data_IF_657610208629
#
_entry.id   IF_657610208629
#
_cell.length_a   1.000
_cell.length_b   1.000
_cell.length_c   1.000
_cell.angle_alpha   90.00
_cell.angle_beta   90.00
_cell.angle_gamma   90.00
#
_symmetry.space_group_name_H-M   'P 1'
#
loop_
_entity.id
_entity.type
_entity.pdbx_description
1 polymer ?
#
# COMPACT_ATOMS: atom_id res chain seq x y z
N UNK A 1 4.73 -9.94 -18.52
CA UNK A 1 3.45 -9.87 -18.43
C UNK A 1 2.58 -7.94 -18.08
N UNK A 2 2.59 -7.29 -18.91
CA UNK A 2 1.84 -6.45 -18.37
C UNK A 2 0.18 -6.60 -17.57
N UNK A 3 0.42 -6.06 -16.29
CA UNK A 3 -0.65 -6.32 -15.56
C UNK A 3 -1.67 -5.09 -16.04
N UNK A 4 -2.73 -5.39 -16.78
CA UNK A 4 -3.83 -4.61 -17.28
C UNK A 4 -4.83 -4.05 -16.32
N UNK A 5 -4.30 -4.17 -14.67
CA UNK A 5 -5.38 -3.97 -13.86
C UNK A 5 -4.88 -2.67 -13.19
N UNK A 6 -3.44 -2.38 -13.42
CA UNK A 6 -2.80 -1.12 -12.52
C UNK A 6 -3.45 -0.05 -13.21
N UNK A 7 -3.40 1.36 -12.43
CA UNK A 7 -4.05 2.82 -13.54
C UNK A 7 -2.25 3.21 -13.12
N UNK A 8 -2.64 3.82 -14.90
CA UNK A 8 -1.33 4.41 -15.10
C UNK A 8 -1.03 5.35 -13.99
N UNK A 9 0.76 5.32 -14.37
CA UNK A 9 1.55 6.50 -13.20
C UNK A 9 2.02 7.48 -15.02
N UNK A 10 1.45 8.81 -14.91
CA UNK A 10 2.08 9.37 -16.02
C UNK A 10 3.58 9.98 -15.28
N UNK A 11 4.43 10.60 -16.12
CA UNK A 11 5.34 11.55 -15.73
C UNK A 11 5.43 13.03 -16.52
N UNK A 12 5.28 13.69 -15.87
CA UNK A 12 5.47 15.28 -16.94
C UNK A 12 6.18 16.17 -16.10
N UNK A 13 6.65 16.98 -16.79
CA UNK A 13 7.41 17.92 -16.41
C UNK A 13 7.35 19.55 -17.44
N UNK A 14 6.77 20.26 -16.94
CA UNK A 14 6.16 21.18 -17.12
C UNK A 14 7.06 23.06 -16.86
N UNK A 15 7.85 22.60 -16.05
CA UNK A 15 8.89 23.54 -15.47
C UNK A 15 9.89 23.28 -16.32
N UNK A 16 10.74 24.92 -16.18
CA UNK A 16 12.12 25.16 -17.04
C UNK A 16 13.10 24.77 -16.63
N UNK A 17 13.05 23.46 -15.55
CA UNK A 17 13.95 22.86 -14.87
C UNK A 17 14.09 21.95 -15.43
N UNK A 18 15.04 21.52 -16.48
CA UNK A 18 15.61 20.75 -17.32
C UNK A 18 16.44 19.07 -16.27
N UNK A 19 15.54 18.76 -15.32
CA UNK A 19 15.20 17.98 -14.47
C UNK A 19 14.69 16.49 -14.72
N UNK A 20 15.36 15.71 -14.77
CA UNK A 20 15.18 14.34 -14.92
C UNK A 20 14.76 13.84 -13.94
N UNK A 21 14.45 12.42 -14.01
CA UNK A 21 13.92 11.90 -12.78
C UNK A 21 15.28 11.70 -12.04
N UNK A 22 15.02 11.21 -10.42
CA UNK A 22 15.76 10.67 -9.91
C UNK A 22 16.56 9.33 -10.17
N UNK A 23 18.05 10.00 -10.62
CA UNK A 23 18.52 8.58 -11.35
C UNK A 23 19.31 7.86 -10.44
N UNK A 24 19.06 8.14 -8.67
CA UNK A 24 19.83 7.84 -7.60
C UNK A 24 18.39 6.43 -7.40
N UNK A 25 17.56 6.54 -8.00
CA UNK A 25 16.54 5.81 -7.29
C UNK A 25 16.41 4.50 -8.11
N UNK A 26 15.83 3.03 -7.27
CA UNK A 26 15.62 2.39 -8.04
C UNK A 26 14.15 1.87 -8.18
N UNK A 27 12.94 2.08 -9.12
CA UNK A 27 11.78 2.03 -9.36
C UNK A 27 11.70 0.67 -8.73
N UNK A 28 10.60 0.30 -8.09
CA UNK A 28 9.86 -1.30 -7.28
C UNK A 28 8.76 -0.79 -7.25
N UNK A 29 7.97 -2.11 -7.53
CA UNK A 29 6.29 -1.81 -7.35
C UNK A 29 6.06 -2.45 -6.36
N UNK A 30 6.57 -3.37 -5.62
CA UNK A 30 6.15 -3.80 -4.09
C UNK A 30 8.09 -4.17 -3.34
N UNK A 31 7.16 -3.54 -2.07
CA UNK A 31 8.32 -3.71 -1.09
C UNK A 31 9.33 -4.28 -0.64
N UNK A 32 10.88 -4.37 -0.72
CA UNK A 32 11.76 -4.98 -0.63
C UNK A 32 12.15 -5.24 0.97
N UNK A 33 12.51 -6.34 1.31
CA UNK A 33 12.91 -6.64 2.74
C UNK A 33 14.70 -6.89 3.40
N UNK A 34 15.23 -6.20 3.90
CA UNK A 34 16.31 -6.50 4.21
C UNK A 34 16.85 -7.89 4.91
N UNK A 35 17.79 -8.47 5.14
CA UNK A 35 17.91 -9.89 5.20
C UNK A 35 17.55 -10.34 6.58
N UNK A 36 17.80 -9.24 7.80
CA UNK A 36 17.39 -9.72 9.11
C UNK A 36 15.71 -9.67 9.07
N UNK A 37 15.50 -8.16 8.59
CA UNK A 37 13.88 -7.78 8.07
C UNK A 37 12.95 -8.93 7.63
N UNK A 38 13.35 -9.57 6.45
CA UNK A 38 13.02 -10.97 6.11
C UNK A 38 12.85 -11.83 6.66
N UNK A 39 14.14 -12.22 7.44
CA UNK A 39 13.72 -13.80 8.61
C UNK A 39 12.96 -13.51 9.67
N UNK A 40 12.06 -11.95 10.29
CA UNK A 40 11.36 -11.22 11.26
C UNK A 40 9.70 -11.81 10.62
N UNK A 41 9.75 -10.96 9.69
CA UNK A 41 8.46 -11.39 9.04
C UNK A 41 8.11 -12.40 8.63
N UNK A 42 9.07 -13.43 7.90
CA UNK A 42 8.69 -14.69 7.69
C UNK A 42 8.49 -15.59 8.98
N UNK A 43 8.93 -15.25 10.10
CA UNK A 43 8.61 -16.07 11.34
C UNK A 43 7.26 -15.65 11.60
N UNK A 44 6.98 -14.43 11.99
CA UNK A 44 5.75 -13.71 12.50
C UNK A 44 4.62 -14.12 11.26
N UNK A 45 4.33 -14.57 10.02
CA UNK A 45 4.24 -14.79 9.06
C UNK A 45 3.50 -16.24 9.49
N UNK A 46 4.13 -17.41 9.61
CA UNK A 46 4.06 -18.80 10.06
C UNK A 46 3.41 -18.29 11.56
N UNK A 47 3.47 -17.71 12.53
CA UNK A 47 3.09 -17.69 13.74
C UNK A 47 1.43 -17.17 13.96
N UNK A 48 1.15 -16.16 12.84
CA UNK A 48 0.00 -15.77 12.83
C UNK A 48 -1.24 -16.70 12.32
N UNK A 49 -2.10 -16.28 13.43
CA UNK A 49 -3.16 -16.94 13.28
C UNK A 49 -4.33 -16.77 11.86
N UNK A 50 -4.10 -17.23 10.60
CA UNK A 50 -4.61 -16.89 9.57
C UNK A 50 -6.32 -17.34 9.97
N UNK A 51 -6.65 -16.02 10.26
CA UNK A 51 -8.11 -16.17 10.84
C UNK A 51 -8.82 -15.86 8.95
N UNK A 52 -9.04 -17.35 8.82
CA UNK A 52 -9.77 -17.58 7.23
C UNK A 52 -11.25 -17.19 7.56
N UNK A 53 -11.82 -16.66 6.55
CA UNK A 53 -13.04 -16.82 6.10
C UNK A 53 -13.52 -17.69 5.76
N UNK A 54 -14.77 -18.25 5.48
CA UNK A 54 -15.71 -19.39 4.63
C UNK A 54 -16.38 -18.72 4.20
N UNK A 55 -16.02 -17.30 3.83
CA UNK A 55 -17.72 -16.93 3.09
C UNK A 55 -17.73 -17.27 1.19
N UNK A 56 -17.42 -18.70 0.99
CA UNK A 56 -17.86 -18.84 -0.52
C UNK A 56 -17.33 -17.99 -1.31
N UNK A 57 -18.03 -17.08 -2.32
CA UNK A 57 -16.97 -16.30 -3.52
C UNK A 57 -16.88 -15.02 -2.55
N UNK A 58 -17.67 -13.94 -1.59
CA UNK A 58 -17.21 -12.51 -1.28
C UNK A 58 -17.95 -13.01 -0.24
N UNK A 59 -16.81 -11.74 0.73
CA UNK A 59 -17.11 -11.30 1.86
C UNK A 59 -18.64 -10.55 1.85
N UNK A 60 -19.63 -11.17 2.89
CA UNK A 60 -20.47 -10.52 3.55
C UNK A 60 -20.14 -9.27 4.58
N UNK A 61 -20.20 -8.07 4.22
CA UNK A 61 -19.81 -6.61 4.79
C UNK A 61 -19.89 -6.75 6.23
N UNK A 62 -21.55 -7.96 6.93
CA UNK A 62 -22.19 -7.57 7.99
C UNK A 62 -21.65 -9.16 8.80
N UNK A 63 -21.52 -9.68 8.24
CA UNK A 63 -20.99 -11.23 8.96
C UNK A 63 -19.90 -11.61 8.98
N UNK A 64 -18.90 -11.45 7.45
CA UNK A 64 -17.76 -11.70 7.56
C UNK A 64 -16.73 -11.46 8.23
N UNK A 65 -15.74 -12.01 9.32
CA UNK A 65 -14.29 -11.45 10.60
C UNK A 65 -13.71 -10.26 9.61
N UNK A 66 -13.46 -10.44 8.34
CA UNK A 66 -12.50 -9.71 7.53
C UNK A 66 -12.89 -8.89 7.08
N UNK A 67 -14.34 -8.61 6.85
CA UNK A 67 -14.63 -7.18 5.90
C UNK A 67 -15.77 -6.73 7.34
N UNK A 68 -16.29 -7.46 8.44
CA UNK A 68 -17.15 -6.65 9.59
C UNK A 68 -16.20 -5.56 10.35
N UNK A 69 -17.19 -4.35 10.24
CA UNK A 69 -16.51 -3.42 10.47
C UNK A 69 -15.16 -2.63 10.33
N UNK A 70 -14.78 -3.04 9.06
CA UNK A 70 -13.28 -2.47 8.65
C UNK A 70 -13.95 -1.32 7.46
N UNK A 71 -14.97 -2.28 6.30
CA UNK A 71 -15.05 -1.89 4.81
C UNK A 71 -16.23 -1.52 4.67
N UNK A 72 -17.04 -0.99 4.63
CA UNK A 72 -18.25 -0.55 3.78
C UNK A 72 -18.44 -0.97 2.56
N UNK A 73 -20.18 -1.76 2.32
CA UNK A 73 -20.29 -2.42 1.45
C UNK A 73 -19.90 -1.71 -0.01
N UNK A 74 -19.46 -0.77 -0.27
CA UNK A 74 -19.04 0.52 -1.19
C UNK A 74 -17.49 0.35 -1.56
N UNK A 75 -16.82 -0.49 -0.66
CA UNK A 75 -15.34 -0.75 -0.51
C UNK A 75 -14.89 0.29 0.13
N UNK A 76 -15.34 1.64 1.14
CA UNK A 76 -14.43 1.97 1.75
C UNK A 76 -14.30 2.24 2.67
N UNK A 77 -13.09 2.05 3.07
CA UNK A 77 -12.48 2.01 4.73
C UNK A 77 -13.13 2.84 5.64
N UNK A 78 -13.74 2.21 6.79
CA UNK A 78 -14.27 3.26 8.17
C UNK A 78 -12.96 3.58 8.97
N UNK A 79 -12.97 5.18 9.43
CA UNK A 79 -12.15 5.75 9.90
C UNK A 79 -11.70 5.02 11.83
N UNK A 80 -12.75 4.05 12.25
CA UNK A 80 -12.57 3.30 13.60
C UNK A 80 -11.47 2.74 13.48
N UNK A 81 -10.92 2.16 11.70
CA UNK A 81 -9.83 1.01 11.49
C UNK A 81 -8.74 1.56 10.71
N UNK A 82 -8.59 2.81 10.80
CA UNK A 82 -7.46 3.60 10.08
C UNK A 82 -6.27 3.29 10.27
N UNK A 83 -6.38 3.26 11.82
CA UNK A 83 -4.63 2.47 12.50
C UNK A 83 -4.24 1.17 11.69
N UNK A 84 -5.17 0.16 11.69
CA UNK A 84 -4.37 -1.08 11.45
C UNK A 84 -6.07 -2.24 10.23
N UNK A 85 -5.72 -2.51 9.22
CA UNK A 85 -6.47 -3.05 8.20
C UNK A 85 -6.01 -4.77 8.22
N UNK A 86 -6.82 -5.71 8.80
CA UNK A 86 -6.15 -7.32 7.93
C UNK A 86 -6.99 -7.21 6.71
N UNK A 87 -6.76 -7.43 5.28
CA UNK A 87 -7.38 -8.17 4.10
C UNK A 87 -7.30 -9.78 4.36
N UNK A 88 -8.55 -10.28 3.65
CA UNK A 88 -8.91 -11.45 3.24
C UNK A 88 -6.91 -11.67 2.06
N UNK A 89 -6.60 -13.14 2.82
CA UNK A 89 -5.58 -13.39 2.74
C UNK A 89 -5.28 -14.79 1.50
N UNK A 90 -4.80 -15.24 1.05
CA UNK A 90 -4.41 -16.72 0.06
C UNK A 90 -5.86 -17.81 0.98
N UNK A 91 -5.69 -17.91 1.87
CA UNK A 91 -6.10 -18.69 2.48
C UNK A 91 -7.51 -18.74 3.12
N UNK A 92 -8.25 -17.59 2.76
CA UNK A 92 -9.20 -17.38 2.98
C UNK A 92 -10.30 -17.71 1.64
N UNK A 93 -11.46 -18.32 2.41
CA UNK A 93 -12.44 -19.09 0.91
C UNK A 93 -12.78 -18.27 0.24
N UNK A 94 -12.71 -16.67 0.26
CA UNK A 94 -13.67 -15.74 -0.95
C UNK A 94 -12.53 -15.74 -1.85
N UNK A 95 -13.11 -15.10 -3.04
CA UNK A 95 -12.60 -15.48 -3.98
C UNK A 95 -11.77 -14.13 -4.23
N UNK A 96 -10.91 -13.63 -5.32
CA UNK A 96 -10.02 -12.74 -5.94
C UNK A 96 -10.41 -10.99 -5.78
N UNK A 97 -12.04 -11.18 -6.01
CA UNK A 97 -12.92 -10.10 -6.08
C UNK A 97 -13.20 -9.39 -5.28
N UNK A 98 -12.92 -10.75 -3.45
CA UNK A 98 -13.62 -9.90 -2.68
C UNK A 98 -13.36 -8.23 -2.28
N UNK A 99 -14.27 -7.79 -1.42
CA UNK A 99 -13.68 -6.11 -1.44
C UNK A 99 -12.48 -6.01 -0.39
N UNK A 100 -12.57 -7.20 0.74
CA UNK A 100 -11.59 -6.77 1.43
C UNK A 100 -10.06 -7.40 1.04
N UNK A 101 -10.14 -7.91 -0.23
CA UNK A 101 -8.74 -7.58 -1.36
C UNK A 101 -8.22 -6.23 -1.76
N UNK A 102 -7.91 -4.92 -0.80
CA UNK A 102 -7.99 -3.91 -1.49
C UNK A 102 -6.75 -3.80 -2.38
N UNK A 103 -5.52 -3.68 -1.22
CA UNK A 103 -3.72 -4.06 -1.85
C UNK A 103 -3.51 -4.81 -2.97
N UNK A 104 -3.88 -5.72 -3.13
CA UNK A 104 -3.35 -6.87 -3.73
C UNK A 104 -4.49 -6.15 -5.26
N UNK A 105 -5.07 -4.97 -5.17
CA UNK A 105 -5.80 -4.35 -6.84
C UNK A 105 -4.55 -3.57 -7.19
N UNK A 106 -3.79 -3.20 -6.59
CA UNK A 106 -2.75 -2.14 -6.66
C UNK A 106 -3.31 -0.66 -6.92
N UNK A 107 -3.08 0.09 -7.70
CA UNK A 107 -3.40 1.28 -7.76
C UNK A 107 -4.61 1.22 -8.67
N UNK A 108 -5.68 1.65 -8.36
CA UNK A 108 -7.19 2.10 -9.17
C UNK A 108 -7.23 3.16 -9.71
N UNK A 109 -6.86 4.54 -9.08
CA UNK A 109 -6.88 5.42 -9.76
C UNK A 109 -5.64 5.97 -10.17
N UNK A 110 -5.74 6.73 -11.14
CA UNK A 110 -4.45 7.14 -12.40
C UNK A 110 -3.75 8.52 -11.54
N UNK A 111 -2.77 8.43 -11.76
CA UNK A 111 -2.07 9.75 -10.82
C UNK A 111 -0.72 10.10 -11.86
N UNK A 112 0.03 11.06 -11.69
CA UNK A 112 1.12 12.06 -12.07
C UNK A 112 1.75 12.18 -11.73
N UNK A 113 2.95 11.81 -11.59
CA UNK A 113 4.34 12.10 -11.13
C UNK A 113 4.48 13.60 -11.94
N UNK A 114 4.73 14.91 -10.85
CA UNK A 114 5.33 15.97 -12.12
C UNK A 114 6.14 16.98 -11.56
N UNK A 115 6.97 17.80 -11.84
CA UNK A 115 7.88 18.76 -11.69
C UNK A 115 7.13 19.90 -10.99
N UNK A 116 7.68 20.02 -9.60
CA UNK A 116 6.66 21.32 -8.63
C UNK A 116 8.26 22.98 -8.71
N UNK A 117 7.34 24.01 -8.88
CA UNK A 117 8.82 24.77 -9.18
C UNK A 117 9.01 24.66 -7.17
N UNK A 118 9.08 24.38 -6.21
CA UNK A 118 9.14 24.64 -4.94
C UNK A 118 9.86 22.86 -3.72
N UNK A 119 9.00 22.06 -4.42
CA UNK A 119 9.02 20.68 -3.42
C UNK A 119 9.72 19.65 -4.35
N UNK A 120 10.33 20.11 -5.39
CA UNK A 120 10.63 19.13 -6.56
C UNK A 120 9.85 17.94 -7.21
N UNK A 121 10.10 16.63 -6.90
CA UNK A 121 9.03 15.88 -8.11
C UNK A 121 7.96 15.81 -7.09
N UNK A 122 6.53 15.70 -7.59
CA UNK A 122 5.29 15.64 -6.68
C UNK A 122 4.37 14.67 -7.35
N UNK A 123 3.61 14.39 -6.29
CA UNK A 123 2.65 13.17 -7.17
C UNK A 123 1.21 13.46 -7.01
N UNK A 124 0.39 13.75 -7.75
CA UNK A 124 -1.25 14.59 -8.01
C UNK A 124 -1.70 13.12 -8.72
N UNK A 125 -3.24 13.46 -8.02
CA UNK A 125 -4.37 12.44 -8.77
C UNK A 125 -5.05 12.93 -9.83
N UNK A 126 -5.16 12.56 -10.96
CA UNK A 126 -5.39 12.63 -12.75
C UNK A 126 -7.26 12.87 -12.60
N UNK A 127 -7.57 12.30 -11.26
CA UNK A 127 -9.10 11.86 -11.22
C UNK A 127 -9.68 12.39 -9.57
N UNK A 128 -10.72 13.10 -9.18
CA UNK A 128 -11.07 13.31 -8.00
C UNK A 128 -10.81 11.83 -7.39
N UNK A 129 -10.86 11.66 -6.14
CA UNK A 129 -10.99 10.53 -5.21
C UNK A 129 -11.64 10.75 -4.41
N UNK A 130 -12.67 9.69 -4.19
CA UNK A 130 -13.84 9.62 -3.36
C UNK A 130 -12.84 9.18 -1.69
N UNK A 131 -13.56 10.08 -0.71
CA UNK A 131 -12.82 9.74 0.35
C UNK A 131 -12.91 8.51 0.76
N UNK A 132 -11.64 8.08 1.53
CA UNK A 132 -11.22 6.47 2.42
C UNK A 132 -11.41 5.69 1.01
N UNK A 133 -11.05 5.67 0.11
CA UNK A 133 -10.11 5.30 -0.62
C UNK A 133 -8.83 4.79 -1.16
N UNK A 134 -8.50 3.97 -0.57
CA UNK A 134 -7.15 3.57 -1.68
C UNK A 134 -6.29 4.08 -2.50
N UNK A 135 -5.30 4.82 -2.45
CA UNK A 135 -4.84 5.69 -3.62
C UNK A 135 -3.58 5.07 -4.11
N UNK A 136 -2.45 4.51 -3.45
CA UNK A 136 -1.57 3.84 -3.91
C UNK A 136 -0.31 3.52 -2.52
N UNK A 137 0.14 2.29 -2.37
CA UNK A 137 1.34 2.10 -1.22
C UNK A 137 2.70 2.71 -1.27
N UNK A 138 2.96 3.09 -0.04
CA UNK A 138 4.63 3.98 0.30
C UNK A 138 5.61 2.59 0.02
N UNK A 139 5.79 2.07 -1.25
CA UNK A 139 6.43 1.00 -1.27
C UNK A 139 8.23 1.47 -1.03
N UNK A 140 8.81 0.59 -0.43
CA UNK A 140 10.29 0.88 -0.07
C UNK A 140 11.27 -0.78 0.26
N UNK A 141 12.34 -0.55 0.59
CA UNK A 141 13.45 -1.27 1.51
C UNK A 141 12.97 -1.21 3.33
N UNK A 142 12.39 -2.08 3.12
CA UNK A 142 11.69 -2.55 4.84
C UNK A 142 12.85 -2.97 5.48
N UNK A 143 13.39 -2.52 6.91
CA UNK A 143 14.34 -2.65 7.85
C UNK A 143 14.09 -2.10 8.94
N UNK A 144 14.94 -3.19 9.88
CA UNK A 144 14.76 -2.65 11.36
C UNK A 144 15.54 -1.54 11.74
N UNK A 145 14.95 -1.27 13.02
CA UNK A 145 14.80 0.23 13.37
C UNK A 145 16.37 0.58 13.57
N UNK A 146 17.08 -0.54 14.04
CA UNK A 146 18.86 -0.49 14.21
C UNK A 146 19.59 -0.21 12.71
N UNK A 147 19.09 -0.99 11.59
CA UNK A 147 19.84 -0.58 10.21
C UNK A 147 19.05 0.26 10.05
N UNK A 148 18.62 1.73 10.46
CA UNK A 148 17.96 2.87 10.11
C UNK A 148 18.61 4.33 10.58
N UNK A 149 19.55 3.85 12.18
CA UNK A 149 19.72 4.82 13.38
C UNK A 149 21.13 5.56 12.65
N UNK A 150 22.11 5.24 11.78
CA UNK A 150 22.66 5.71 11.47
C UNK A 150 22.71 5.58 9.85
N UNK A 151 21.28 5.88 9.23
CA UNK A 151 21.32 6.39 7.81
C UNK A 151 21.62 8.03 7.42
N UNK A 152 22.77 8.63 6.76
CA UNK A 152 22.71 10.11 6.80
C UNK A 152 21.24 10.86 6.06
N UNK A 153 20.86 10.39 5.24
CA UNK A 153 19.93 10.85 4.16
C UNK A 153 18.13 10.17 5.11
N UNK A 154 17.91 10.72 6.01
CA UNK A 154 16.21 10.40 6.49
C UNK A 154 15.10 10.82 5.87
N UNK A 155 15.45 11.47 4.50
CA UNK A 155 14.05 12.37 3.79
C UNK A 155 13.23 11.17 3.33
N UNK A 156 13.13 10.06 3.07
CA UNK A 156 12.83 8.63 2.66
C UNK A 156 11.86 8.33 3.64
N UNK A 157 12.14 7.89 4.74
CA UNK A 157 11.95 7.27 5.97
C UNK A 157 10.43 7.34 6.61
N UNK A 158 10.11 5.77 6.24
CA UNK A 158 8.31 6.13 7.07
C UNK A 158 8.24 5.21 8.40
N UNK A 159 8.28 5.55 9.39
CA UNK A 159 8.37 4.49 10.30
C UNK A 159 6.84 3.12 10.44
N UNK A 160 7.01 2.60 10.90
CA UNK A 160 6.35 1.47 10.86
C UNK A 160 5.63 1.05 12.23
N UNK A 161 5.63 1.95 12.70
CA UNK A 161 5.05 1.62 14.63
C UNK A 161 3.35 1.51 14.43
N UNK A 162 3.27 0.51 15.39
CA UNK A 162 2.07 0.73 15.79
C UNK A 162 1.66 1.58 16.64
N UNK A 163 0.72 2.94 17.03
CA UNK A 163 0.11 3.51 18.17
C UNK A 163 0.53 3.13 19.12
N UNK A 164 1.45 3.41 20.18
CA UNK A 164 1.50 2.78 21.60
C UNK A 164 0.23 2.80 22.07
N UNK A 165 -0.47 1.26 22.91
CA UNK A 165 -1.55 0.98 23.54
C UNK A 165 -1.49 2.55 24.92
#
# INVERSE_FOLDING_TARGET
>A
MQNNHIAPLLVENWTRICDVLPKNFTWIAESLFSYPAKFYIEKADAELPAAKCKCGEVCNPSSCPCLKAKITAKGLIRSEYANFINECHKDCGCNRKCPSRILRRGRTFPVMLFRTSKCGWSVRTLVPIPRRRFVMEYVGLIKLYEECINVDDQTYLFNCDLPDG
#
